data_IF_259352020217
#
_entry.id   IF_259352020217
#
_cell.length_a   1.000
_cell.length_b   1.000
_cell.length_c   1.000
_cell.angle_alpha   90.00
_cell.angle_beta   90.00
_cell.angle_gamma   90.00
#
_symmetry.space_group_name_H-M   'P 1'
#
loop_
_entity.id
_entity.type
_entity.pdbx_description
1 polymer ?
#
# COMPACT_ATOMS: atom_id res chain seq x y z
N UNK A 1 0.07 8.63 -18.41
CA UNK A 1 1.83 9.63 -18.60
C UNK A 1 1.90 9.98 -19.88
N UNK A 2 1.21 11.24 -20.19
CA UNK A 2 1.70 12.26 -21.70
C UNK A 2 3.09 12.14 -21.51
N UNK A 3 4.09 11.54 -22.15
CA UNK A 3 5.32 12.06 -22.26
C UNK A 3 5.50 12.91 -23.51
N UNK A 4 5.22 14.08 -22.54
CA UNK A 4 5.35 15.17 -23.48
C UNK A 4 7.19 15.47 -24.58
N UNK A 5 7.40 15.75 -25.35
CA UNK A 5 8.80 15.84 -26.52
C UNK A 5 9.41 16.85 -25.27
N UNK A 6 10.31 16.05 -24.04
CA UNK A 6 11.16 17.18 -23.67
C UNK A 6 12.63 17.64 -24.81
N UNK A 7 13.01 19.18 -24.12
CA UNK A 7 13.94 19.67 -25.29
C UNK A 7 14.85 18.57 -24.87
N UNK A 8 15.85 18.37 -26.48
CA UNK A 8 17.18 18.44 -26.32
C UNK A 8 18.11 18.61 -25.39
N UNK A 9 17.97 20.16 -24.59
CA UNK A 9 18.52 20.53 -23.74
C UNK A 9 18.54 19.27 -21.89
N UNK A 10 17.19 19.25 -21.74
CA UNK A 10 16.41 18.73 -21.06
C UNK A 10 16.93 17.39 -20.93
N UNK A 11 16.81 16.11 -22.04
CA UNK A 11 17.26 14.90 -22.12
C UNK A 11 18.54 14.80 -21.81
N UNK A 12 19.43 15.75 -22.33
CA UNK A 12 20.89 15.21 -22.47
C UNK A 12 21.33 15.66 -20.95
N UNK A 13 20.42 16.24 -20.06
CA UNK A 13 20.40 16.34 -18.37
C UNK A 13 20.17 15.11 -17.70
N UNK A 14 18.78 14.39 -17.88
CA UNK A 14 17.97 13.42 -17.88
C UNK A 14 18.77 12.32 -17.46
N UNK A 15 19.47 11.72 -18.90
CA UNK A 15 19.53 10.56 -19.20
C UNK A 15 20.82 10.24 -18.20
N UNK A 16 21.73 11.04 -17.99
CA UNK A 16 23.23 10.80 -16.79
C UNK A 16 22.60 10.97 -15.83
N UNK A 17 21.57 11.75 -15.41
CA UNK A 17 21.01 12.03 -13.82
C UNK A 17 19.95 10.40 -13.76
N UNK A 18 19.46 9.83 -14.74
CA UNK A 18 18.76 8.54 -13.99
C UNK A 18 19.33 7.32 -13.83
N UNK A 19 20.75 7.44 -15.12
CA UNK A 19 21.46 6.60 -14.55
C UNK A 19 22.60 6.42 -13.42
N UNK A 20 22.57 7.74 -12.95
CA UNK A 20 23.39 7.82 -11.78
C UNK A 20 22.07 7.81 -10.16
N UNK A 21 20.78 7.01 -10.85
CA UNK A 21 20.14 6.92 -9.95
C UNK A 21 20.26 4.98 -9.77
N UNK A 22 21.22 4.08 -10.85
CA UNK A 22 21.33 3.07 -10.79
C UNK A 22 22.20 2.25 -9.59
N UNK A 23 21.85 1.26 -9.12
CA UNK A 23 22.91 0.69 -8.04
C UNK A 23 22.55 1.44 -5.92
N UNK A 24 21.32 1.91 -6.25
CA UNK A 24 21.23 2.43 -4.95
C UNK A 24 21.17 1.17 -3.82
N UNK A 25 21.89 1.25 -2.94
CA UNK A 25 22.31 0.45 -1.78
C UNK A 25 20.56 0.17 -1.10
N UNK A 26 20.86 -1.27 -0.97
CA UNK A 26 19.36 -1.82 -0.17
C UNK A 26 19.54 -1.81 1.05
N UNK A 27 18.86 -0.45 1.86
CA UNK A 27 19.53 -0.23 3.36
C UNK A 27 18.32 -0.46 4.40
N UNK A 28 17.31 -0.68 3.79
CA UNK A 28 15.74 -0.90 4.55
C UNK A 28 15.80 -2.71 4.33
N UNK A 29 15.20 -3.13 5.53
CA UNK A 29 14.60 -4.34 5.55
C UNK A 29 13.41 -4.53 6.22
N UNK A 30 12.67 -5.70 6.02
CA UNK A 30 11.54 -5.70 6.06
C UNK A 30 11.40 -7.44 6.56
N UNK A 31 10.68 -7.84 7.60
CA UNK A 31 10.73 -8.95 7.80
C UNK A 31 9.40 -10.14 7.95
N UNK A 32 8.91 -10.99 7.16
CA UNK A 32 7.46 -11.60 7.02
C UNK A 32 7.61 -13.11 7.52
N UNK A 33 7.61 -12.99 8.34
CA UNK A 33 7.76 -14.87 8.96
C UNK A 33 9.22 -15.23 9.00
N UNK A 34 9.95 -15.98 8.21
CA UNK A 34 11.06 -16.69 8.12
C UNK A 34 12.01 -15.78 7.15
N UNK A 35 11.13 -14.64 6.10
CA UNK A 35 12.03 -14.27 4.90
C UNK A 35 12.14 -13.01 5.29
N UNK A 36 12.88 -12.24 4.67
CA UNK A 36 13.67 -11.28 5.21
C UNK A 36 13.95 -10.72 3.80
N UNK A 37 13.08 -9.28 3.64
CA UNK A 37 13.53 -8.43 2.44
C UNK A 37 13.98 -7.25 2.76
N UNK A 38 14.97 -6.93 1.39
CA UNK A 38 15.70 -5.69 1.26
C UNK A 38 15.56 -4.73 0.41
N UNK A 39 15.28 -3.36 0.68
CA UNK A 39 14.99 -1.97 -0.60
C UNK A 39 15.65 -1.21 0.50
N UNK A 40 15.32 -0.46 -0.62
CA UNK A 40 16.12 1.03 -0.69
C UNK A 40 15.25 2.07 -0.13
N UNK A 41 15.43 2.61 1.17
CA UNK A 41 14.81 3.39 1.71
C UNK A 41 14.34 5.05 1.11
N UNK A 42 13.36 5.50 1.05
CA UNK A 42 12.54 6.91 0.77
C UNK A 42 14.17 7.93 1.13
N UNK A 43 14.70 7.93 1.96
CA UNK A 43 15.70 9.13 2.42
C UNK A 43 17.14 8.81 1.76
N UNK A 44 17.42 7.76 1.43
CA UNK A 44 18.39 7.16 0.38
C UNK A 44 17.76 7.84 -1.26
N UNK A 45 16.94 7.29 -1.55
CA UNK A 45 16.39 8.06 -3.16
C UNK A 45 16.32 9.40 -2.69
N UNK A 46 15.42 9.97 -1.84
CA UNK A 46 15.98 11.27 -1.65
C UNK A 46 16.77 12.05 -1.64
N UNK A 47 17.69 12.07 -1.03
CA UNK A 47 19.54 12.14 -0.72
C UNK A 47 20.67 11.58 -1.96
N UNK A 48 20.28 11.10 -2.57
CA UNK A 48 20.71 10.88 -4.05
C UNK A 48 19.87 12.00 -5.13
N UNK A 49 18.79 12.16 -5.19
CA UNK A 49 18.25 13.36 -6.11
C UNK A 49 18.51 14.58 -5.93
N UNK A 50 18.69 14.82 -4.61
CA UNK A 50 18.83 16.03 -3.88
C UNK A 50 20.55 16.50 -4.11
N UNK A 51 21.72 15.36 -4.74
CA UNK A 51 22.64 15.68 -5.18
C UNK A 51 22.83 16.17 -6.45
N UNK A 52 21.48 16.24 -7.17
CA UNK A 52 21.45 17.15 -8.44
C UNK A 52 21.81 18.52 -8.69
N UNK A 53 22.68 19.10 -9.16
CA UNK A 53 22.53 20.57 -9.59
C UNK A 53 21.72 21.26 -10.67
N UNK A 54 20.76 19.98 -11.24
CA UNK A 54 20.44 20.07 -12.60
C UNK A 54 18.45 20.26 -12.09
N UNK A 55 18.26 19.24 -11.12
CA UNK A 55 17.03 18.92 -11.04
C UNK A 55 16.60 19.21 -9.85
N UNK A 56 15.78 19.73 -9.16
CA UNK A 56 14.38 19.36 -8.23
C UNK A 56 13.62 18.84 -8.08
N UNK A 57 13.18 17.75 -6.98
CA UNK A 57 12.14 17.19 -6.90
C UNK A 57 10.80 16.95 -6.15
N UNK A 58 9.93 17.14 -6.34
CA UNK A 58 9.16 17.51 -5.81
C UNK A 58 7.92 16.33 -5.47
N UNK A 59 7.17 15.80 -4.41
CA UNK A 59 5.69 15.16 -4.39
C UNK A 59 4.87 15.63 -3.58
N UNK A 60 4.43 16.53 -4.00
CA UNK A 60 3.15 17.36 -2.85
C UNK A 60 1.94 16.28 -3.18
N UNK A 61 1.63 16.87 -1.50
CA UNK A 61 0.32 15.92 -1.42
C UNK A 61 -1.63 16.72 -2.27
N UNK A 62 -2.26 16.15 -2.91
CA UNK A 62 -3.09 17.04 -3.38
C UNK A 62 -4.45 16.37 -3.36
N UNK A 63 -5.67 16.82 -3.58
CA UNK A 63 -7.26 16.11 -3.23
C UNK A 63 -7.60 16.65 -4.41
N UNK A 64 -8.44 15.69 -4.84
CA UNK A 64 -9.70 16.29 -5.78
C UNK A 64 -10.95 15.69 -5.45
N UNK A 65 -11.72 15.04 -6.74
CA UNK A 65 -12.99 14.48 -6.44
C UNK A 65 -13.06 12.96 -6.06
N UNK A 66 -11.60 12.25 -6.49
CA UNK A 66 -11.09 11.11 -6.16
C UNK A 66 -10.79 10.51 -4.62
N UNK A 67 -10.40 12.07 -4.52
CA UNK A 67 -9.77 11.57 -3.08
C UNK A 67 -7.93 12.20 -2.88
N UNK A 68 -7.78 11.59 -1.97
CA UNK A 68 -6.33 12.17 -1.84
C UNK A 68 -5.38 11.59 -3.09
N UNK A 69 -4.49 12.32 -3.18
CA UNK A 69 -3.07 12.03 -3.76
C UNK A 69 -2.08 12.29 -3.59
N UNK A 70 -0.88 11.69 -4.27
CA UNK A 70 0.13 11.85 -4.53
C UNK A 70 1.07 12.19 -6.14
N UNK A 71 1.65 12.94 -6.23
CA UNK A 71 2.33 13.14 -8.03
C UNK A 71 3.61 13.48 -7.36
N UNK A 72 4.50 13.23 -8.35
CA UNK A 72 6.06 13.36 -8.43
C UNK A 72 6.05 14.34 -9.58
N UNK A 73 7.02 15.64 -9.14
CA UNK A 73 7.11 16.39 -10.09
C UNK A 73 8.95 16.32 -10.29
N UNK A 74 9.44 16.64 -11.38
CA UNK A 74 10.92 16.50 -11.76
C UNK A 74 10.72 17.97 -12.04
N UNK A 75 11.65 19.00 -11.65
CA UNK A 75 11.57 20.26 -12.40
C UNK A 75 13.65 20.35 -13.00
N UNK A 76 13.15 20.69 -14.15
CA UNK A 76 15.06 21.22 -14.51
C UNK A 76 15.49 22.88 -14.30
N UNK A 77 16.39 23.02 -14.84
CA UNK A 77 17.48 24.14 -14.42
C UNK A 77 16.73 25.30 -15.56
N UNK A 78 16.41 24.11 -16.90
CA UNK A 78 15.85 25.35 -17.90
C UNK A 78 13.77 25.85 -17.17
N UNK A 79 13.52 25.43 -16.17
CA UNK A 79 12.64 25.45 -15.89
C UNK A 79 11.41 24.77 -16.70
N UNK A 80 11.60 23.66 -17.62
CA UNK A 80 11.05 22.63 -17.98
C UNK A 80 10.85 21.53 -16.64
N UNK A 81 9.45 20.92 -16.72
CA UNK A 81 9.44 20.00 -15.72
C UNK A 81 8.47 18.16 -16.12
N UNK A 82 9.29 17.65 -15.75
CA UNK A 82 8.26 16.29 -16.13
C UNK A 82 7.34 15.94 -14.73
N UNK A 83 6.36 15.20 -14.86
CA UNK A 83 5.02 14.87 -13.96
C UNK A 83 4.48 13.66 -14.44
N UNK A 84 4.15 12.68 -12.73
CA UNK A 84 3.90 11.44 -13.38
C UNK A 84 2.06 11.58 -13.33
N UNK A 85 1.15 11.18 -13.23
CA UNK A 85 0.46 10.83 -12.96
C UNK A 85 0.12 11.19 -11.54
N UNK A 86 -1.20 10.79 -11.59
CA UNK A 86 -1.85 10.96 -9.93
C UNK A 86 -1.55 9.69 -9.58
N UNK A 87 -0.99 9.29 -7.90
CA UNK A 87 -0.93 8.25 -6.81
C UNK A 87 -1.66 8.29 -6.10
N UNK A 88 -3.04 7.62 -6.45
CA UNK A 88 -4.06 7.44 -5.43
C UNK A 88 -3.79 7.26 -3.60
N UNK A 89 -4.25 7.85 -2.68
CA UNK A 89 -3.99 7.64 -1.13
C UNK A 89 -5.13 6.64 -0.75
N UNK A 90 -5.21 5.49 -0.37
CA UNK A 90 -6.05 4.78 0.06
C UNK A 90 -6.22 5.01 1.64
N UNK A 91 -6.57 5.99 1.56
CA UNK A 91 -7.24 6.10 3.38
C UNK A 91 -8.30 5.58 3.98
N UNK A 92 -7.90 4.46 4.88
CA UNK A 92 -9.41 4.03 5.80
C UNK A 92 -9.98 4.95 6.22
N UNK A 93 -11.48 4.74 6.35
CA UNK A 93 -12.17 6.11 7.69
C UNK A 93 -12.29 5.61 9.09
N UNK A 94 -12.12 6.81 9.87
CA UNK A 94 -11.34 6.13 11.34
C UNK A 94 -9.49 5.80 11.55
N UNK A 95 -8.60 5.87 10.14
CA UNK A 95 -7.45 5.70 10.40
C UNK A 95 -6.86 6.50 11.39
N UNK A 96 -5.51 6.11 12.41
CA UNK A 96 -5.32 7.03 12.86
C UNK A 96 -4.18 7.74 12.04
N UNK A 97 -3.85 9.15 12.55
CA UNK A 97 -2.58 10.10 12.09
C UNK A 97 -1.41 9.20 11.88
N UNK A 98 -0.63 8.48 12.97
CA UNK A 98 0.20 7.22 12.37
C UNK A 98 0.10 6.73 11.55
N UNK A 99 -0.97 5.51 10.91
CA UNK A 99 -1.34 4.92 10.28
C UNK A 99 -1.17 5.53 8.47
N UNK A 100 -1.94 7.29 8.81
CA UNK A 100 -2.17 8.16 7.54
C UNK A 100 -0.37 8.39 7.17
N UNK A 101 0.40 8.58 8.08
CA UNK A 101 1.58 9.07 8.19
C UNK A 101 2.07 7.43 7.47
N UNK A 102 2.50 6.72 7.62
CA UNK A 102 2.87 5.25 7.32
C UNK A 102 2.79 5.04 5.75
N UNK A 103 0.85 5.00 5.03
CA UNK A 103 0.50 5.14 4.12
C UNK A 103 1.23 6.07 3.33
N UNK A 104 1.28 7.57 3.48
CA UNK A 104 2.28 8.65 2.18
C UNK A 104 3.93 8.28 2.38
N UNK A 105 4.70 7.66 3.62
CA UNK A 105 5.79 7.26 3.30
C UNK A 105 5.62 6.08 2.60
N UNK A 106 5.02 5.11 3.03
CA UNK A 106 4.87 4.22 1.60
C UNK A 106 4.97 4.03 0.43
N UNK A 107 3.74 5.42 0.03
CA UNK A 107 3.44 5.74 -1.61
C UNK A 107 4.43 6.63 -1.71
N UNK A 108 5.26 7.30 -1.39
CA UNK A 108 6.01 8.49 -1.75
C UNK A 108 7.39 7.59 -2.03
N UNK A 109 7.73 6.21 -1.38
CA UNK A 109 8.97 4.96 -1.76
C UNK A 109 8.51 4.84 -3.00
N UNK A 110 7.39 4.52 -3.17
CA UNK A 110 7.30 3.44 -4.83
C UNK A 110 6.55 4.65 -5.37
N UNK A 111 6.48 5.65 -5.70
CA UNK A 111 5.59 6.28 -6.45
C UNK A 111 7.24 7.15 -7.03
N UNK A 112 8.15 7.20 -6.49
CA UNK A 112 9.48 8.02 -6.76
C UNK A 112 10.34 6.53 -8.03
N UNK A 113 9.99 5.25 -6.96
CA UNK A 113 10.73 4.63 -7.55
C UNK A 113 10.65 4.43 -8.85
N UNK A 114 9.04 4.31 -8.72
CA UNK A 114 8.20 4.01 -10.06
C UNK A 114 8.64 5.31 -10.90
N UNK A 115 8.24 6.69 -10.46
CA UNK A 115 8.90 7.66 -11.66
C UNK A 115 10.16 7.84 -11.94
N UNK A 116 11.04 7.39 -11.61
CA UNK A 116 12.52 7.65 -11.95
C UNK A 116 13.30 6.51 -12.36
N UNK A 117 11.97 5.02 -12.42
CA UNK A 117 12.68 3.46 -13.09
C UNK A 117 14.04 3.04 -12.20
N UNK A 118 13.55 3.59 -10.82
CA UNK A 118 14.92 2.86 -9.68
C UNK A 118 13.75 1.59 -9.05
N UNK A 119 14.93 0.25 -9.30
CA UNK A 119 14.81 -1.03 -8.48
C UNK A 119 15.01 -0.43 -7.22
N UNK A 120 13.69 0.22 -6.56
CA UNK A 120 13.76 -0.04 -5.35
C UNK A 120 14.07 -1.72 -3.78
N UNK A 121 13.51 -2.64 -4.69
CA UNK A 121 13.16 -3.56 -3.94
C UNK A 121 14.24 -4.70 -4.44
N UNK A 122 14.16 -5.70 -3.72
CA UNK A 122 14.82 -7.10 -3.91
C UNK A 122 14.13 -7.91 -4.66
N UNK A 123 14.32 -7.80 -6.01
CA UNK A 123 13.87 -8.84 -6.95
C UNK A 123 13.35 -10.85 -6.48
N UNK A 124 12.26 -10.70 -5.90
CA UNK A 124 12.06 -11.72 -5.56
C UNK A 124 10.99 -12.60 -6.45
N UNK A 125 11.74 -12.94 -7.20
CA UNK A 125 10.53 -13.94 -8.12
C UNK A 125 10.47 -15.23 -7.48
N UNK A 126 9.08 -15.60 -7.06
CA UNK A 126 8.38 -16.18 -6.64
C UNK A 126 8.38 -16.98 -4.98
N UNK A 127 8.47 -15.63 -4.48
CA UNK A 127 8.72 -16.07 -2.92
C UNK A 127 8.12 -14.65 -2.48
N UNK A 128 7.33 -14.12 -3.23
CA UNK A 128 6.23 -12.80 -2.51
C UNK A 128 5.66 -13.55 -1.87
N UNK A 129 5.29 -12.93 -0.56
CA UNK A 129 4.21 -13.38 0.11
C UNK A 129 3.12 -13.50 0.01
N UNK A 130 2.22 -14.93 -0.11
CA UNK A 130 1.34 -15.21 -0.92
C UNK A 130 0.62 -13.91 0.11
N UNK A 131 -0.03 -13.22 -1.11
CA UNK A 131 -1.40 -12.29 -0.37
C UNK A 131 -2.25 -13.17 0.31
N UNK A 132 -2.51 -13.60 1.49
CA UNK A 132 -3.13 -14.06 2.30
C UNK A 132 -4.39 -13.98 1.93
N UNK A 133 -4.69 -14.74 0.53
CA UNK A 133 -5.83 -15.40 0.22
C UNK A 133 -6.82 -15.80 1.73
N UNK A 134 -7.78 -15.19 2.15
CA UNK A 134 -8.12 -15.23 3.00
C UNK A 134 -8.95 -16.69 3.16
N UNK A 135 -8.43 -17.39 4.06
CA UNK A 135 -8.17 -19.04 4.44
C UNK A 135 -9.51 -19.48 4.53
N UNK A 136 -10.09 -18.55 5.18
CA UNK A 136 -11.73 -18.94 5.76
C UNK A 136 -12.53 -18.09 4.82
N UNK A 137 -13.49 -18.67 4.50
CA UNK A 137 -14.90 -18.02 4.08
C UNK A 137 -16.26 -18.63 4.64
N UNK A 138 -16.88 -17.53 5.21
CA UNK A 138 -17.98 -17.67 5.85
C UNK A 138 -19.29 -18.13 4.79
N UNK A 139 -19.15 -19.20 6.09
CA UNK A 139 -20.44 -19.93 5.29
C UNK A 139 -21.71 -19.85 4.91
N UNK A 140 -22.34 -18.89 5.56
CA UNK A 140 -23.63 -18.04 5.52
C UNK A 140 -23.51 -17.09 4.12
N UNK A 141 -22.34 -16.03 4.01
CA UNK A 141 -23.01 -14.94 3.14
C UNK A 141 -21.01 -15.15 2.05
N UNK A 142 -20.55 -16.38 2.00
CA UNK A 142 -19.62 -16.57 1.12
C UNK A 142 -18.52 -15.33 0.50
N UNK A 143 -18.23 -15.02 1.83
CA UNK A 143 -17.29 -13.68 1.61
C UNK A 143 -16.40 -13.93 2.63
N UNK A 144 -15.13 -13.60 2.33
CA UNK A 144 -13.67 -13.91 3.25
C UNK A 144 -14.01 -13.30 4.62
N UNK A 145 -13.58 -13.94 5.94
CA UNK A 145 -13.52 -13.49 7.22
C UNK A 145 -12.13 -12.70 7.07
N UNK A 146 -12.42 -11.63 7.57
CA UNK A 146 -11.61 -10.62 7.91
C UNK A 146 -11.58 -10.06 9.18
N UNK A 147 -10.14 -10.21 9.58
CA UNK A 147 -9.99 -9.59 11.28
C UNK A 147 -10.60 -8.53 11.68
N UNK A 148 -11.46 -8.41 12.53
CA UNK A 148 -12.16 -7.19 13.42
C UNK A 148 -12.11 -7.18 14.41
N UNK A 149 -12.40 -6.22 15.32
CA UNK A 149 -12.59 -6.02 16.85
C UNK A 149 -11.39 -6.39 17.51
N UNK A 150 -10.27 -6.47 16.98
CA UNK A 150 -8.73 -6.91 17.49
C UNK A 150 -8.72 -8.22 17.38
N UNK A 151 -9.76 -9.38 16.83
CA UNK A 151 -9.62 -10.88 16.63
C UNK A 151 -8.76 -11.58 14.99
N UNK A 152 -8.51 -11.93 14.80
CA UNK A 152 -7.73 -12.61 13.64
C UNK A 152 -9.02 -13.44 13.54
N UNK A 153 -8.69 -13.46 11.73
CA UNK A 153 -9.83 -14.05 10.73
C UNK A 153 -10.16 -16.08 11.02
N UNK A 154 -9.01 -16.19 11.69
CA UNK A 154 -8.65 -17.74 12.26
C UNK A 154 -9.80 -18.09 13.82
N UNK A 155 -9.47 -16.51 14.55
CA UNK A 155 -10.43 -16.46 15.62
C UNK A 155 -12.14 -16.34 16.02
N UNK A 156 -11.71 -15.78 14.96
CA UNK A 156 -13.30 -15.57 14.21
C UNK A 156 -14.07 -16.42 14.21
N UNK A 157 -13.54 -17.31 12.95
CA UNK A 157 -13.63 -18.62 12.23
C UNK A 157 -14.22 -19.70 13.56
N UNK A 158 -13.45 -20.11 14.33
CA UNK A 158 -13.23 -20.91 15.42
C UNK A 158 -14.11 -20.53 16.40
N UNK A 159 -14.50 -19.59 16.43
CA UNK A 159 -15.20 -19.27 17.74
C UNK A 159 -16.78 -19.22 17.33
N UNK A 160 -16.59 -18.74 15.94
CA UNK A 160 -18.02 -19.38 15.37
C UNK A 160 -18.79 -20.68 14.97
N UNK A 161 -17.81 -21.33 14.66
CA UNK A 161 -17.76 -22.83 14.42
C UNK A 161 -18.44 -23.65 15.75
N UNK A 162 -17.40 -23.17 17.05
CA UNK A 162 -17.58 -23.88 18.42
C UNK A 162 -19.17 -23.60 18.88
N UNK A 163 -19.83 -21.79 18.13
CA UNK A 163 -20.92 -22.01 19.15
C UNK A 163 -22.20 -22.28 17.69
N UNK A 164 -21.57 -22.25 16.56
CA UNK A 164 -23.05 -22.53 15.64
C UNK A 164 -22.74 -23.69 14.67
N UNK A 165 -21.47 -24.06 15.01
CA UNK A 165 -21.43 -25.33 13.82
C UNK A 165 -20.92 -25.16 12.79
N UNK A 166 -20.33 -23.64 12.34
CA UNK A 166 -20.39 -23.49 11.01
C UNK A 166 -19.50 -21.86 11.30
N UNK A 167 -18.58 -21.94 10.20
CA UNK A 167 -17.24 -20.81 10.27
C UNK A 167 -17.95 -19.38 9.74
N UNK A 168 -18.91 -18.47 10.87
CA UNK A 168 -19.00 -17.31 10.01
C UNK A 168 -18.17 -16.31 10.68
N UNK A 169 -18.61 -14.98 9.22
CA UNK A 169 -17.92 -13.78 9.54
C UNK A 169 -18.50 -12.81 10.86
N UNK A 170 -17.76 -11.75 11.39
CA UNK A 170 -18.59 -11.27 12.48
C UNK A 170 -20.07 -10.83 12.29
N UNK A 171 -20.33 -10.35 11.38
CA UNK A 171 -21.90 -9.58 10.87
C UNK A 171 -22.60 -11.10 10.65
N UNK A 172 -22.61 -12.06 10.41
CA UNK A 172 -23.60 -13.61 10.04
C UNK A 172 -23.25 -13.83 11.97
N UNK A 173 -22.45 -14.46 12.54
CA UNK A 173 -22.29 -14.51 13.65
C UNK A 173 -23.34 -14.01 14.74
N UNK A 174 -23.27 -12.49 14.36
CA UNK A 174 -24.66 -11.21 15.51
C UNK A 174 -25.55 -12.03 14.82
N UNK A 175 -26.20 -11.86 13.60
CA UNK A 175 -27.25 -12.03 12.70
C UNK A 175 -27.89 -14.16 13.45
N UNK A 176 -26.72 -14.59 14.00
CA UNK A 176 -26.95 -16.29 14.26
C UNK A 176 -26.98 -16.12 15.82
N UNK A 177 -26.58 -15.23 16.61
CA UNK A 177 -26.80 -14.78 18.17
C UNK A 177 -28.09 -14.86 17.77
N UNK A 178 -28.74 -13.20 16.99
CA UNK A 178 -29.76 -13.17 17.34
C UNK A 178 -31.25 -14.00 17.05
N UNK A 179 -31.04 -14.80 16.11
CA UNK A 179 -32.01 -16.27 15.61
C UNK A 179 -32.32 -16.96 16.66
N UNK A 180 -30.76 -17.35 17.56
CA UNK A 180 -31.29 -18.83 18.62
C UNK A 180 -31.95 -17.55 20.19
N UNK A 181 -31.51 -16.41 20.24
CA UNK A 181 -32.21 -15.59 21.15
C UNK A 181 -33.84 -15.47 21.18
N UNK A 182 -34.32 -15.41 19.44
CA UNK A 182 -35.46 -15.31 19.13
C UNK A 182 -36.29 -17.04 19.34
N UNK A 183 -35.76 -17.83 19.20
CA UNK A 183 -35.91 -19.54 19.19
C UNK A 183 -36.33 -19.87 20.80
N UNK A 184 -35.35 -19.20 21.71
CA UNK A 184 -35.26 -19.90 22.89
C UNK A 184 -36.36 -19.16 23.54
N UNK A 185 -37.05 -17.76 23.39
CA UNK A 185 -37.94 -17.22 24.02
C UNK A 185 -39.51 -17.57 23.71
N UNK A 186 -39.39 -18.56 22.31
CA UNK A 186 -40.59 -19.35 21.73
C UNK A 186 -40.71 -20.70 22.71
N UNK A 187 -39.87 -21.14 23.00
CA UNK A 187 -39.90 -22.45 23.69
C UNK A 187 -40.14 -22.53 25.09
N UNK A 188 -40.01 -20.93 25.41
CA UNK A 188 -40.62 -20.63 26.97
C UNK A 188 -41.71 -20.39 27.27
N UNK A 189 -42.70 -20.14 26.06
CA UNK A 189 -44.02 -19.70 25.95
C UNK A 189 -45.25 -20.84 25.91
#
# INVERSE_FOLDING_TARGET
MNIEKVSPEFAKDLIPFLASLNDLPKDGSVKYGATQFRYTTLDTILDKIKQSDKFAFMQPLGFDENGAYLQCSLVHVSGETLMSDKFPLFIRDGSKMQDIGSVITYVKRYSVAAFLGIASDEDNDGQAPEIATPKTMCSDCHKPIIPEHGLTAEKIASSSEKVYGRKLCYACSLKAKAAKETEKKEEVK
#
